data_IF_532638813246
#
_entry.id   IF_532638813246
#
_cell.length_a   1.000
_cell.length_b   1.000
_cell.length_c   1.000
_cell.angle_alpha   90.00
_cell.angle_beta   90.00
_cell.angle_gamma   90.00
#
_symmetry.space_group_name_H-M   'P 1'
#
loop_
_entity.id
_entity.type
_entity.pdbx_description
1 polymer ?
#
# COMPACT_ATOMS: atom_id res chain seq x y z
N UNK A 1 -74.19 -22.73 12.51
CA UNK A 1 -73.49 -21.77 11.91
C UNK A 1 -72.21 -21.16 12.36
N UNK A 2 -72.05 -21.55 13.95
CA UNK A 2 -70.93 -20.89 14.73
C UNK A 2 -69.45 -21.67 14.23
N UNK A 3 -69.28 -22.85 13.61
CA UNK A 3 -68.18 -23.48 13.28
C UNK A 3 -67.68 -22.92 11.98
N UNK A 4 -68.33 -22.08 11.27
CA UNK A 4 -68.02 -21.73 9.70
C UNK A 4 -67.18 -20.63 9.87
N UNK A 5 -67.51 -19.48 10.84
CA UNK A 5 -66.77 -18.52 11.29
C UNK A 5 -65.24 -18.83 11.39
N UNK A 6 -65.56 -19.62 13.18
CA UNK A 6 -64.27 -19.88 13.79
C UNK A 6 -63.19 -20.12 12.69
N UNK A 7 -63.36 -21.15 11.88
CA UNK A 7 -62.85 -21.71 10.77
C UNK A 7 -62.19 -20.61 9.97
N UNK A 8 -62.95 -20.33 9.20
CA UNK A 8 -62.29 -18.92 8.41
C UNK A 8 -61.40 -17.84 9.09
N UNK A 9 -62.11 -17.37 10.24
CA UNK A 9 -60.95 -16.54 10.82
C UNK A 9 -59.79 -16.87 11.39
N UNK A 10 -59.82 -18.00 11.42
CA UNK A 10 -58.58 -19.08 12.03
C UNK A 10 -57.75 -18.80 10.95
N UNK A 11 -58.17 -19.41 9.69
CA UNK A 11 -57.54 -19.39 8.51
C UNK A 11 -57.18 -18.23 8.09
N UNK A 12 -58.06 -17.03 7.97
CA UNK A 12 -57.04 -15.65 7.91
C UNK A 12 -55.63 -15.17 8.83
N UNK A 13 -56.13 -16.04 10.02
CA UNK A 13 -54.62 -15.47 11.04
C UNK A 13 -53.55 -16.23 10.71
N UNK A 14 -53.34 -17.66 10.05
CA UNK A 14 -52.29 -18.06 9.70
C UNK A 14 -51.91 -17.71 7.79
N UNK A 15 -52.37 -17.24 7.54
CA UNK A 15 -52.32 -16.78 6.75
C UNK A 15 -51.42 -15.26 6.28
N UNK A 16 -52.15 -14.49 7.01
CA UNK A 16 -51.21 -13.19 7.73
C UNK A 16 -50.09 -13.87 8.58
N UNK A 17 -49.67 -14.29 9.78
CA UNK A 17 -48.69 -14.59 10.19
C UNK A 17 -47.39 -15.69 9.23
N UNK A 18 -47.51 -16.11 7.92
CA UNK A 18 -47.27 -17.09 7.18
C UNK A 18 -46.47 -16.09 6.37
N UNK A 19 -47.60 -14.35 5.67
CA UNK A 19 -47.08 -13.49 5.26
C UNK A 19 -46.00 -12.43 5.79
N UNK A 20 -46.23 -12.62 7.06
CA UNK A 20 -45.85 -11.79 7.78
C UNK A 20 -43.57 -12.37 7.77
N UNK A 21 -43.88 -13.66 8.78
CA UNK A 21 -42.63 -14.77 8.34
C UNK A 21 -42.12 -14.38 7.55
N UNK A 22 -42.62 -14.74 6.32
CA UNK A 22 -42.01 -14.63 5.03
C UNK A 22 -41.38 -12.90 4.27
N UNK A 23 -41.94 -12.30 5.12
CA UNK A 23 -41.51 -10.73 5.08
C UNK A 23 -40.33 -10.51 6.02
N UNK A 24 -40.20 -10.53 6.59
CA UNK A 24 -39.33 -10.79 7.99
C UNK A 24 -38.06 -11.94 7.61
N UNK A 25 -38.40 -12.72 7.08
CA UNK A 25 -37.35 -13.94 6.47
C UNK A 25 -36.57 -12.97 5.06
N UNK A 26 -37.35 -12.64 4.41
CA UNK A 26 -36.78 -11.61 2.97
C UNK A 26 -35.74 -10.79 3.05
N UNK A 27 -36.70 -9.58 4.77
CA UNK A 27 -35.76 -8.84 4.78
C UNK A 27 -34.51 -8.90 5.82
N UNK A 28 -34.59 -9.97 6.61
CA UNK A 28 -33.41 -10.35 7.04
C UNK A 28 -32.11 -11.03 6.27
N UNK A 29 -32.78 -11.33 5.05
CA UNK A 29 -31.88 -12.28 3.96
C UNK A 29 -30.96 -10.84 3.31
N UNK A 30 -31.65 -9.94 3.40
CA UNK A 30 -31.38 -8.51 2.86
C UNK A 30 -30.53 -7.47 2.87
N UNK A 31 -31.04 -7.77 4.66
CA UNK A 31 -30.03 -7.44 5.69
C UNK A 31 -28.99 -7.96 5.69
N UNK A 32 -28.59 -9.52 5.66
CA UNK A 32 -27.41 -9.86 5.68
C UNK A 32 -26.72 -9.80 4.26
N UNK A 33 -27.24 -9.95 3.37
CA UNK A 33 -26.22 -9.58 2.00
C UNK A 33 -26.47 -8.08 1.81
N UNK A 34 -26.90 -6.61 2.47
CA UNK A 34 -26.18 -5.94 2.76
C UNK A 34 -25.01 -6.18 3.48
N UNK A 35 -25.03 -6.74 4.58
CA UNK A 35 -23.73 -6.66 4.99
C UNK A 35 -22.44 -7.19 4.80
N UNK A 36 -22.52 -8.06 3.89
CA UNK A 36 -21.23 -8.79 3.22
C UNK A 36 -21.48 -7.81 1.95
N UNK A 37 -21.58 -7.23 1.47
CA UNK A 37 -21.52 -6.23 0.38
C UNK A 37 -20.50 -5.29 1.35
N UNK A 38 -21.12 -4.48 2.29
CA UNK A 38 -20.51 -3.57 3.03
C UNK A 38 -18.68 -4.07 3.22
N UNK A 39 -18.47 -5.11 4.73
CA UNK A 39 -17.59 -6.23 4.27
C UNK A 39 -16.36 -5.97 3.08
N UNK A 40 -16.96 -6.61 2.21
CA UNK A 40 -16.44 -6.42 1.10
C UNK A 40 -15.78 -5.33 0.21
N UNK A 41 -16.21 -4.25 0.27
CA UNK A 41 -16.23 -2.50 -0.21
C UNK A 41 -14.93 -1.96 1.05
N UNK A 42 -15.16 -2.17 2.75
CA UNK A 42 -14.26 -1.89 3.48
C UNK A 42 -12.86 -2.71 3.90
N UNK A 43 -13.05 -3.86 3.07
CA UNK A 43 -11.81 -4.60 2.73
C UNK A 43 -10.98 -4.18 1.57
N UNK A 44 -11.78 -3.36 0.70
CA UNK A 44 -11.13 -3.10 -0.43
C UNK A 44 -10.43 -1.65 -0.44
N UNK A 45 -11.35 -0.80 0.23
CA UNK A 45 -10.48 0.33 0.90
C UNK A 45 -9.91 0.79 1.77
N UNK A 46 -9.49 -0.12 2.91
CA UNK A 46 -8.75 -0.24 3.28
C UNK A 46 -7.49 -0.79 2.79
N UNK A 47 -7.00 -1.91 1.92
CA UNK A 47 -5.97 -2.27 0.77
C UNK A 47 -5.62 -0.89 0.28
N UNK A 48 -6.05 -0.36 -0.30
CA UNK A 48 -6.09 1.11 -1.04
C UNK A 48 -5.36 1.75 -0.21
N UNK A 49 -5.61 2.64 1.00
CA UNK A 49 -5.32 3.48 1.98
C UNK A 49 -4.12 2.90 2.57
N UNK A 50 -4.14 1.41 3.11
CA UNK A 50 -2.78 1.38 3.44
C UNK A 50 -1.07 1.53 2.26
N UNK A 51 -1.65 0.50 0.87
CA UNK A 51 -0.70 1.09 -0.05
C UNK A 51 -0.37 2.38 -0.91
N UNK A 52 -1.31 2.94 -0.56
CA UNK A 52 -0.87 4.83 -0.58
C UNK A 52 -0.03 5.19 0.31
N UNK A 53 0.00 4.67 1.80
CA UNK A 53 0.52 5.20 2.89
C UNK A 53 1.88 4.82 2.96
N UNK A 54 1.98 3.62 2.18
CA UNK A 54 3.31 2.76 2.13
C UNK A 54 3.77 3.66 0.80
N UNK A 55 3.27 4.11 -0.03
CA UNK A 55 4.10 4.79 -1.42
C UNK A 55 4.57 6.45 -0.83
N UNK A 56 3.29 6.62 -0.55
CA UNK A 56 3.76 8.10 0.90
C UNK A 56 5.32 7.40 1.15
N UNK A 57 5.61 6.75 2.33
CA UNK A 57 6.55 6.41 3.18
C UNK A 57 7.67 6.18 2.13
N UNK A 58 7.72 5.16 1.02
CA UNK A 58 9.18 5.52 0.26
C UNK A 58 9.36 6.74 -0.08
N UNK A 59 8.16 7.17 -0.44
CA UNK A 59 9.11 8.48 -1.14
C UNK A 59 9.21 9.66 0.05
N UNK A 60 8.67 9.62 0.74
CA UNK A 60 9.80 10.54 2.04
C UNK A 60 10.85 9.59 2.50
N UNK A 61 11.29 8.77 2.46
CA UNK A 61 12.79 8.21 2.68
C UNK A 61 13.54 8.81 1.92
N UNK A 62 13.49 9.97 0.79
CA UNK A 62 14.60 9.74 -0.08
C UNK A 62 14.81 9.56 -1.03
N UNK A 63 14.44 8.14 -1.22
CA UNK A 63 14.03 6.80 -2.54
C UNK A 63 14.29 7.42 -4.29
N UNK A 64 13.51 8.82 -4.33
CA UNK A 64 12.57 9.47 -5.10
C UNK A 64 13.72 9.92 -5.94
N UNK A 65 15.04 10.73 -5.30
CA UNK A 65 15.83 11.28 -5.67
C UNK A 65 17.07 10.75 -6.36
N UNK A 66 17.21 8.93 -6.00
CA UNK A 66 18.43 7.72 -6.42
C UNK A 66 17.17 7.46 -7.96
N UNK A 67 16.02 7.25 -7.82
CA UNK A 67 15.46 7.36 -9.13
C UNK A 67 15.37 8.29 -10.18
N UNK A 68 15.16 9.65 -9.93
CA UNK A 68 15.15 10.12 -10.85
C UNK A 68 16.67 10.29 -11.70
N UNK A 69 17.57 10.42 -10.86
CA UNK A 69 19.13 10.02 -11.17
C UNK A 69 19.69 8.93 -11.90
N UNK A 70 18.73 8.22 -11.60
CA UNK A 70 19.09 6.67 -12.52
C UNK A 70 18.64 7.32 -13.79
N UNK A 71 17.25 7.29 -14.09
CA UNK A 71 16.46 7.92 -15.28
C UNK A 71 17.44 9.22 -16.03
N UNK A 72 17.91 9.84 -15.45
CA UNK A 72 18.72 10.79 -15.93
C UNK A 72 19.78 10.65 -16.66
N UNK A 73 20.84 9.22 -15.81
CA UNK A 73 22.13 8.58 -16.04
C UNK A 73 21.92 7.40 -17.35
N UNK A 74 20.67 6.55 -17.27
CA UNK A 74 20.24 6.00 -18.39
C UNK A 74 19.91 6.89 -19.26
N UNK A 75 19.29 7.95 -19.02
CA UNK A 75 19.00 8.69 -20.88
C UNK A 75 20.32 9.33 -20.99
N UNK A 76 21.38 9.05 -20.56
CA UNK A 76 22.65 10.07 -20.52
C UNK A 76 23.12 10.06 -21.91
N UNK A 77 22.61 9.15 -22.92
CA UNK A 77 23.00 8.92 -24.51
C UNK A 77 21.81 8.83 -25.27
N UNK A 78 20.80 9.07 -24.67
CA UNK A 78 19.76 9.49 -25.30
C UNK A 78 20.13 10.99 -26.00
N UNK A 79 19.56 11.16 -27.72
CA UNK A 79 19.81 12.69 -28.23
C UNK A 79 18.80 13.52 -27.29
N UNK A 80 18.94 14.79 -27.92
CA UNK A 80 18.12 15.98 -27.29
C UNK A 80 17.01 16.28 -27.61
N UNK A 81 16.81 15.68 -29.22
CA UNK A 81 15.51 16.07 -29.34
C UNK A 81 14.57 15.32 -28.96
N UNK A 82 15.14 14.01 -28.68
CA UNK A 82 14.02 12.61 -27.74
C UNK A 82 14.19 12.70 -26.06
N UNK A 83 15.18 14.11 -25.99
CA UNK A 83 15.59 13.63 -24.34
C UNK A 83 13.95 14.17 -23.28
N UNK A 84 13.40 14.61 -23.75
CA UNK A 84 11.55 14.70 -23.33
C UNK A 84 10.97 13.64 -22.55
N UNK A 85 10.54 13.31 -24.40
CA UNK A 85 9.73 11.76 -23.93
C UNK A 85 10.45 10.57 -23.62
N UNK A 86 11.86 10.87 -23.93
CA UNK A 86 11.98 9.69 -22.85
C UNK A 86 12.12 9.67 -21.22
N UNK A 87 11.82 10.97 -21.33
CA UNK A 87 11.98 11.07 -19.69
C UNK A 87 10.54 11.19 -19.21
N UNK A 88 9.52 11.61 -19.82
CA UNK A 88 8.39 11.48 -19.72
C UNK A 88 7.86 9.84 -19.25
N UNK A 89 8.33 9.07 -21.10
CA UNK A 89 7.98 7.75 -20.44
C UNK A 89 8.81 6.79 -19.65
N UNK A 90 10.09 7.16 -19.01
CA UNK A 90 10.68 6.83 -17.55
C UNK A 90 9.91 6.95 -16.60
N UNK A 91 9.62 8.31 -16.51
CA UNK A 91 8.87 8.62 -15.16
C UNK A 91 7.42 7.93 -14.79
N UNK A 92 6.60 7.58 -16.63
CA UNK A 92 5.78 6.59 -16.21
C UNK A 92 6.09 5.32 -15.72
N UNK A 93 7.42 4.71 -16.05
CA UNK A 93 7.66 3.57 -15.34
C UNK A 93 7.65 3.78 -13.66
N UNK A 94 7.98 4.37 -12.98
CA UNK A 94 7.85 5.08 -11.76
C UNK A 94 6.45 4.42 -10.71
N UNK A 95 5.42 4.68 -11.65
CA UNK A 95 4.15 4.22 -11.02
C UNK A 95 4.66 2.43 -10.38
N UNK A 96 4.73 1.72 -11.47
CA UNK A 96 4.76 0.19 -11.40
C UNK A 96 5.83 0.01 -10.29
N UNK A 97 6.98 0.47 -10.43
CA UNK A 97 8.24 0.39 -9.27
C UNK A 97 7.50 1.04 -7.64
N UNK A 98 6.79 1.63 -7.76
CA UNK A 98 6.38 2.43 -6.55
C UNK A 98 5.44 1.47 -6.22
N UNK A 99 4.22 0.95 -6.86
CA UNK A 99 3.27 -0.29 -6.61
C UNK A 99 3.70 -1.33 -5.85
N UNK A 100 5.19 -1.82 -6.05
CA UNK A 100 5.87 -3.04 -6.10
C UNK A 100 6.40 -2.96 -5.16
N UNK A 101 7.09 -1.56 -4.67
CA UNK A 101 8.24 -1.21 -3.74
C UNK A 101 6.51 -1.59 -2.07
N UNK A 102 5.49 -0.84 -2.42
CA UNK A 102 4.56 -0.59 -1.72
C UNK A 102 4.27 -1.91 -0.49
N UNK A 103 3.92 -2.74 -1.90
CA UNK A 103 3.66 -4.03 -1.51
C UNK A 103 4.46 -5.00 -0.78
N UNK A 104 5.90 -4.79 -0.92
CA UNK A 104 7.07 -5.49 -0.22
C UNK A 104 6.65 -4.82 1.13
N UNK A 105 6.93 -3.54 1.10
CA UNK A 105 6.61 -2.81 3.01
C UNK A 105 4.84 -3.64 3.41
N UNK A 106 4.11 -3.77 2.82
CA UNK A 106 2.69 -4.17 3.18
C UNK A 106 3.19 -5.24 3.58
N UNK A 107 3.65 -6.28 3.38
CA UNK A 107 4.25 -7.47 3.94
C UNK A 107 5.25 -8.02 5.00
N UNK A 108 5.90 -6.98 5.14
CA UNK A 108 6.68 -7.16 6.30
C UNK A 108 6.40 -5.39 7.71
N UNK A 109 5.47 -4.97 6.76
CA UNK A 109 4.88 -4.03 8.19
C UNK A 109 3.40 -3.56 8.69
N UNK A 110 2.79 -3.41 9.31
CA UNK A 110 1.53 -3.51 9.82
C UNK A 110 1.60 -1.61 8.82
N UNK A 111 0.01 -1.53 8.73
CA UNK A 111 -0.27 -0.15 8.40
C UNK A 111 -0.16 0.98 9.51
N UNK A 112 -0.08 0.37 11.03
CA UNK A 112 0.30 1.35 11.53
C UNK A 112 1.66 1.69 11.72
N UNK A 113 2.45 0.52 11.53
CA UNK A 113 3.87 1.01 11.78
C UNK A 113 4.39 2.05 10.38
N UNK A 114 3.44 1.66 9.16
CA UNK A 114 3.92 2.51 8.18
C UNK A 114 3.48 3.94 8.67
N UNK A 115 2.19 4.03 9.47
CA UNK A 115 1.63 5.65 9.37
C UNK A 115 2.78 6.34 10.61
N UNK A 116 3.23 5.54 11.58
CA UNK A 116 4.33 5.63 12.52
C UNK A 116 5.86 6.23 12.07
N UNK A 117 5.95 5.66 11.09
CA UNK A 117 7.41 6.04 10.35
C UNK A 117 7.31 7.04 9.22
N UNK A 118 5.70 7.27 8.62
CA UNK A 118 5.76 8.39 7.83
C UNK A 118 5.75 9.33 9.00
N UNK A 119 5.17 9.39 9.73
CA UNK A 119 5.01 10.66 10.92
C UNK A 119 6.47 10.96 11.42
N UNK A 120 7.33 10.24 11.80
CA UNK A 120 8.59 10.46 12.16
C UNK A 120 9.29 10.78 10.65
N UNK A 121 9.61 10.49 9.64
CA UNK A 121 10.42 11.07 8.71
C UNK A 121 9.65 12.61 8.28
N UNK A 122 8.19 12.72 8.48
CA UNK A 122 7.69 14.30 8.66
C UNK A 122 8.31 15.13 9.85
N UNK A 123 8.60 14.75 10.46
CA UNK A 123 9.45 15.91 11.34
C UNK A 123 10.79 16.18 11.05
N UNK A 124 11.33 17.27 11.34
CA UNK A 124 12.80 17.96 10.98
C UNK A 124 13.81 17.03 11.09
N UNK A 125 13.93 16.16 12.02
CA UNK A 125 15.09 14.80 12.08
C UNK A 125 14.42 14.14 10.60
N UNK A 126 13.46 13.36 10.65
CA UNK A 126 13.68 12.36 9.85
C UNK A 126 13.90 13.35 8.22
N UNK A 127 13.07 14.54 8.15
CA UNK A 127 13.62 15.06 7.19
C UNK A 127 14.97 15.35 6.59
N UNK A 128 16.00 15.57 7.55
CA UNK A 128 17.27 15.57 7.35
C UNK A 128 17.91 14.50 7.81
N UNK A 129 17.24 13.07 8.03
CA UNK A 129 17.79 11.83 8.00
C UNK A 129 17.68 11.71 6.42
N UNK A 130 16.45 11.60 5.69
CA UNK A 130 16.21 11.63 4.15
C UNK A 130 16.91 12.29 3.53
N UNK A 131 17.35 13.46 3.46
CA UNK A 131 18.44 14.49 2.87
C UNK A 131 19.60 13.74 3.13
N UNK A 132 20.12 13.19 3.75
CA UNK A 132 21.70 13.00 4.16
C UNK A 132 21.54 11.47 3.92
N UNK A 133 20.68 10.47 3.92
CA UNK A 133 20.72 9.02 3.62
C UNK A 133 21.56 8.67 2.43
N UNK A 134 21.48 9.17 0.85
CA UNK A 134 21.93 8.69 -0.09
C UNK A 134 23.70 9.44 0.21
N UNK A 135 23.99 10.29 0.40
CA UNK A 135 25.00 10.85 1.14
C UNK A 135 25.79 10.06 1.93
N UNK A 136 25.05 9.95 3.26
CA UNK A 136 25.90 8.68 3.79
C UNK A 136 26.47 7.45 3.36
N UNK A 137 25.55 7.12 2.91
CA UNK A 137 25.53 5.63 2.48
C UNK A 137 26.83 6.02 0.88
N UNK A 138 27.12 6.42 0.27
CA UNK A 138 28.03 7.15 -0.94
C UNK A 138 29.26 7.07 0.27
N UNK A 139 29.47 7.96 1.58
CA UNK A 139 30.49 8.22 2.21
C UNK A 139 30.91 6.96 2.85
N UNK A 140 30.37 5.98 3.35
CA UNK A 140 30.43 4.71 3.75
C UNK A 140 30.86 3.53 2.53
N UNK A 141 30.11 3.87 1.67
CA UNK A 141 31.16 2.89 0.84
C UNK A 141 32.75 3.25 0.93
N UNK A 142 32.87 4.64 0.39
CA UNK A 142 34.47 4.71 0.26
C UNK A 142 34.91 3.95 1.81
N UNK A 143 34.81 4.28 2.58
CA UNK A 143 35.42 4.22 3.82
C UNK A 143 35.47 2.69 4.08
N UNK A 144 34.79 1.69 3.46
CA UNK A 144 34.50 0.29 3.37
C UNK A 144 35.37 0.06 2.32
N UNK A 145 35.75 0.42 1.08
CA UNK A 145 36.61 0.23 -0.25
C UNK A 145 38.33 0.49 0.78
N UNK A 146 38.11 1.51 1.71
CA UNK A 146 39.48 2.01 2.54
C UNK A 146 39.71 0.96 3.38
N UNK A 147 39.09 0.45 4.37
CA UNK A 147 38.98 -0.65 5.32
C UNK A 147 39.55 -1.80 4.40
N UNK A 148 38.82 -2.34 3.25
CA UNK A 148 39.28 -3.42 2.53
C UNK A 148 40.81 -3.11 2.04
N UNK A 149 41.20 -1.97 1.76
CA UNK A 149 42.54 -2.00 1.24
C UNK A 149 43.54 -2.13 1.94
N UNK A 150 43.74 -1.77 3.59
CA UNK A 150 43.98 -2.13 4.72
C UNK A 150 44.29 -3.80 5.16
N UNK A 151 42.60 -4.26 4.70
CA UNK A 151 42.75 -5.70 5.44
C UNK A 151 43.81 -6.39 4.18
N UNK A 152 43.61 -6.20 2.53
CA UNK A 152 44.28 -6.55 1.75
C UNK A 152 46.18 -6.09 2.11
N UNK A 153 46.70 -5.25 2.61
CA UNK A 153 48.15 -5.38 3.50
C UNK A 153 47.80 -5.83 4.70
N UNK A 154 47.34 -6.11 5.42
CA UNK A 154 47.07 -7.23 6.55
C UNK A 154 47.62 -8.50 5.91
N UNK A 155 46.98 -9.23 4.67
CA UNK A 155 46.66 -10.41 4.22
C UNK A 155 47.80 -10.47 3.39
N UNK A 156 48.65 -9.94 3.19
CA UNK A 156 50.38 -9.83 2.79
C UNK A 156 50.97 -10.25 3.19
N UNK A 157 51.53 -9.74 4.70
CA UNK A 157 52.11 -10.27 5.66
C UNK A 157 51.94 -11.38 6.01
N UNK A 158 51.31 -12.48 5.49
CA UNK A 158 50.95 -13.80 5.97
C UNK A 158 51.04 -14.61 4.63
N UNK A 159 51.64 -13.89 3.36
CA UNK A 159 51.66 -14.34 2.19
C UNK A 159 53.45 -14.36 1.95
#
# INVERSE_FOLDING_TARGET
>A
MNNFFLLNHNAQRVTYNNKLINSLLKMKNFLLASLLLVVSFVQAQTNDDFKNEAIEFIKLTGATSAFDAAIEQLGATVPAEKKEAYTKEAEGTLKTLYDQMADLYMSEFTQKEIKDLIAFYQTPLGKKLSSKQLQMTQKAMMLGQNWAMGVRDVANKYQ
#
